data_IF_101034038905
#
_entry.id   IF_101034038905
#
_cell.length_a   1.000
_cell.length_b   1.000
_cell.length_c   1.000
_cell.angle_alpha   90.00
_cell.angle_beta   90.00
_cell.angle_gamma   90.00
#
_symmetry.space_group_name_H-M   'P 1'
#
loop_
_entity.id
_entity.type
_entity.pdbx_description
1 polymer ?
#
# COMPACT_ATOMS: atom_id res chain seq x y z
N UNK A 1 -9.77 8.58 20.27
CA UNK A 1 -9.24 8.09 20.17
C UNK A 1 -8.53 6.90 20.78
N UNK A 2 -8.07 6.00 20.18
CA UNK A 2 -7.24 4.52 20.95
C UNK A 2 -5.99 4.92 20.55
N UNK A 3 -4.56 4.69 22.08
CA UNK A 3 -3.38 4.92 22.03
C UNK A 3 -2.74 4.24 20.62
N UNK A 4 -1.52 4.87 20.22
CA UNK A 4 -1.17 4.12 18.94
C UNK A 4 -0.48 2.83 18.97
N UNK A 5 -0.83 1.94 18.34
CA UNK A 5 -0.10 0.38 18.85
C UNK A 5 1.20 0.46 17.58
N UNK A 6 2.60 0.06 18.48
CA UNK A 6 3.72 -0.35 18.05
C UNK A 6 3.18 -1.60 16.41
N UNK A 7 3.73 -1.43 15.72
CA UNK A 7 3.50 -1.93 14.12
C UNK A 7 4.82 -2.04 13.36
N UNK A 8 4.84 -3.45 12.88
CA UNK A 8 6.09 -3.20 11.91
C UNK A 8 4.97 -4.25 10.46
N UNK A 9 4.99 -3.62 9.68
CA UNK A 9 4.44 -4.29 8.49
C UNK A 9 5.25 -4.97 7.37
N UNK A 10 6.17 -5.22 7.96
CA UNK A 10 6.98 -6.17 7.16
C UNK A 10 7.83 -7.59 8.07
N UNK A 11 6.97 -7.93 9.36
CA UNK A 11 6.71 -8.66 10.30
C UNK A 11 5.56 -9.17 10.01
N UNK A 12 5.27 -10.69 9.55
CA UNK A 12 4.12 -11.53 9.15
C UNK A 12 2.95 -11.34 10.40
N UNK A 13 3.53 -11.30 11.91
CA UNK A 13 2.62 -10.88 12.96
C UNK A 13 2.21 -9.75 13.32
N UNK A 14 2.44 -8.82 12.98
CA UNK A 14 2.03 -7.59 12.97
C UNK A 14 0.67 -7.48 13.18
N UNK A 15 -0.66 -8.27 12.66
CA UNK A 15 -1.52 -7.99 12.80
C UNK A 15 -2.69 -9.21 14.07
N UNK A 16 -1.73 -10.22 14.39
CA UNK A 16 -2.29 -10.85 15.46
C UNK A 16 -2.60 -10.73 16.93
N UNK A 17 -2.18 -9.51 17.04
CA UNK A 17 -3.07 -8.34 18.23
C UNK A 17 -4.60 -7.55 17.76
N UNK A 18 -4.77 -7.98 16.43
CA UNK A 18 -6.03 -7.62 16.10
C UNK A 18 -6.97 -8.41 15.74
N UNK A 19 -8.05 -8.70 15.97
CA UNK A 19 -9.04 -9.65 15.29
C UNK A 19 -9.35 -9.72 14.00
N UNK A 20 -9.26 -10.82 13.00
CA UNK A 20 -9.62 -10.29 11.83
C UNK A 20 -11.28 -9.67 11.34
N UNK A 21 -11.52 -8.79 10.48
CA UNK A 21 -12.42 -7.90 10.18
C UNK A 21 -13.02 -7.34 11.01
N UNK A 22 -11.88 -6.38 11.44
CA UNK A 22 -12.17 -5.12 12.58
C UNK A 22 -12.51 -4.06 12.13
N UNK A 23 -12.02 -4.08 10.71
CA UNK A 23 -11.58 -2.36 10.23
C UNK A 23 -12.62 -1.92 9.24
N UNK A 24 -13.68 -0.94 8.67
CA UNK A 24 -14.01 -0.61 7.54
C UNK A 24 -13.04 -0.09 6.43
N UNK A 25 -11.78 0.93 6.98
CA UNK A 25 -10.98 1.37 6.52
C UNK A 25 -9.20 0.78 6.94
N UNK A 26 -8.49 1.18 6.05
CA UNK A 26 -7.14 1.13 6.27
C UNK A 26 -6.16 2.15 4.97
N UNK A 27 -5.36 2.87 5.90
CA UNK A 27 -5.13 4.15 5.49
C UNK A 27 -3.31 3.93 5.43
N UNK A 28 -2.63 4.14 4.23
CA UNK A 28 -1.24 4.18 4.06
C UNK A 28 -0.88 5.13 3.58
N UNK A 29 -0.27 6.39 4.36
CA UNK A 29 0.57 7.63 3.55
C UNK A 29 1.99 7.69 3.71
N UNK A 30 2.49 8.31 2.42
CA UNK A 30 3.87 8.16 2.38
C UNK A 30 4.89 6.71 2.88
N UNK A 31 4.58 5.89 2.86
CA UNK A 31 5.30 4.85 3.71
C UNK A 31 5.42 3.75 2.32
N UNK A 32 5.03 3.38 1.62
CA UNK A 32 5.29 1.95 0.11
C UNK A 32 7.04 2.85 -0.02
N UNK A 33 7.45 3.94 -0.27
CA UNK A 33 8.91 4.51 -1.30
C UNK A 33 9.77 4.27 -0.57
N UNK A 34 9.57 4.67 1.18
CA UNK A 34 10.50 4.77 2.15
C UNK A 34 10.74 3.51 2.72
N UNK A 35 10.23 2.49 2.00
CA UNK A 35 10.28 1.17 2.99
C UNK A 35 10.74 0.03 1.66
N UNK A 36 11.53 -0.73 2.57
CA UNK A 36 11.60 -1.92 2.02
C UNK A 36 10.15 -2.67 1.63
N UNK A 37 10.11 -3.58 0.27
CA UNK A 37 9.15 -4.28 -0.07
C UNK A 37 8.38 -5.04 0.79
N UNK A 38 8.62 -5.80 1.17
CA UNK A 38 8.19 -6.22 2.68
C UNK A 38 6.89 -5.63 3.44
N UNK A 39 7.39 -4.44 3.32
CA UNK A 39 6.05 -3.73 4.20
C UNK A 39 5.06 -3.62 2.86
N UNK A 40 5.05 -3.23 2.09
CA UNK A 40 4.16 -3.70 0.89
C UNK A 40 3.61 -4.77 1.34
N UNK A 41 4.41 -5.56 1.00
CA UNK A 41 3.49 -7.25 1.30
C UNK A 41 2.66 -7.22 1.97
N UNK A 42 3.64 -7.10 3.48
CA UNK A 42 2.42 -7.38 4.92
C UNK A 42 1.78 -6.35 5.05
N UNK A 43 1.48 -5.29 4.56
CA UNK A 43 0.63 -4.09 4.50
C UNK A 43 -0.43 -4.89 3.45
N UNK A 44 -0.25 -5.29 2.47
CA UNK A 44 -1.40 -6.34 1.64
C UNK A 44 -2.22 -7.29 2.03
N UNK A 45 -1.29 -8.15 2.64
CA UNK A 45 -1.90 -9.26 3.53
C UNK A 45 -2.20 -8.85 4.64
N UNK A 46 -1.91 -8.32 5.87
CA UNK A 46 -2.91 -7.47 6.92
C UNK A 46 -4.57 -6.50 6.59
N UNK A 47 -4.52 -6.04 5.80
CA UNK A 47 -5.45 -5.71 5.04
C UNK A 47 -6.52 -6.71 4.50
N UNK A 48 -5.82 -7.70 3.67
CA UNK A 48 -6.77 -8.86 3.38
C UNK A 48 -7.44 -9.20 4.77
N UNK A 49 -6.57 -9.37 5.82
CA UNK A 49 -7.02 -10.33 7.33
C UNK A 49 -7.80 -9.16 7.79
N UNK A 50 -7.44 -7.97 7.80
CA UNK A 50 -8.53 -7.07 9.29
C UNK A 50 -9.46 -6.04 8.56
N UNK A 51 -9.70 -5.71 7.07
CA UNK A 51 -10.37 -5.10 6.81
C UNK A 51 -11.65 -5.87 7.03
N UNK A 52 -13.06 -4.96 7.30
CA UNK A 52 -13.92 -6.30 6.53
C UNK A 52 -14.69 -6.00 5.13
N UNK A 53 -15.08 -7.42 5.10
CA UNK A 53 -16.03 -7.33 3.57
C UNK A 53 -16.52 -6.20 3.18
N UNK A 54 -16.16 -5.60 2.28
CA UNK A 54 -16.66 -4.82 1.27
C UNK A 54 -16.06 -2.94 2.12
N UNK A 55 -14.79 -3.52 2.85
CA UNK A 55 -13.69 -2.33 3.61
C UNK A 55 -13.06 -2.36 2.38
N UNK A 56 -12.02 -0.94 2.89
CA UNK A 56 -11.45 -0.07 1.57
C UNK A 56 -9.60 0.00 2.35
N UNK A 57 -8.62 -0.39 1.37
CA UNK A 57 -7.09 0.08 1.75
C UNK A 57 -7.57 1.67 0.36
N UNK A 58 -6.87 2.50 1.69
CA UNK A 58 -6.26 3.85 0.73
C UNK A 58 -4.81 3.55 0.55
N UNK A 59 -4.31 3.58 -0.55
CA UNK A 59 -2.34 4.13 -0.21
C UNK A 59 -2.47 5.15 -0.95
N UNK A 60 -1.68 6.26 -0.39
CA UNK A 60 -1.07 7.61 -1.16
C UNK A 60 0.31 7.38 -1.17
N UNK A 61 0.82 8.28 -2.26
CA UNK A 61 1.93 8.24 -2.76
C UNK A 61 2.27 8.56 -4.12
N UNK A 62 3.53 8.29 -4.26
CA UNK A 62 4.09 8.40 -5.75
C UNK A 62 3.55 7.01 -6.20
N UNK A 63 3.41 6.63 -7.61
CA UNK A 63 3.61 5.59 -8.42
C UNK A 63 4.36 5.09 -9.56
N UNK A 64 4.84 4.07 -9.99
CA UNK A 64 4.68 3.96 -11.56
C UNK A 64 3.60 3.03 -12.10
N UNK A 65 3.66 3.25 -13.43
CA UNK A 65 2.19 2.45 -14.00
C UNK A 65 3.03 1.72 -14.86
N UNK A 66 2.60 0.11 -15.04
CA UNK A 66 3.47 -0.42 -16.27
C UNK A 66 4.94 -0.48 -16.68
N UNK A 67 5.82 -0.32 -15.12
CA UNK A 67 7.32 -0.15 -14.82
C UNK A 67 7.53 1.60 -15.42
N UNK A 68 7.00 2.00 -15.90
CA UNK A 68 7.08 3.51 -16.39
C UNK A 68 6.62 4.69 -14.98
N UNK A 69 7.48 5.46 -15.23
CA UNK A 69 6.86 6.33 -14.25
C UNK A 69 6.46 7.58 -15.32
N UNK A 70 5.31 8.05 -14.57
CA UNK A 70 4.34 9.11 -14.99
C UNK A 70 4.90 10.24 -14.89
N UNK A 71 6.22 11.04 -14.35
CA UNK A 71 6.34 12.38 -13.99
C UNK A 71 7.95 11.98 -14.07
N UNK A 72 8.86 13.03 -14.53
CA UNK A 72 10.28 13.16 -14.31
C UNK A 72 10.61 13.60 -12.96
N UNK A 73 9.64 14.38 -12.04
CA UNK A 73 10.00 14.62 -10.47
C UNK A 73 9.68 13.42 -9.93
N UNK A 74 9.25 12.23 -10.32
CA UNK A 74 8.99 10.96 -9.29
C UNK A 74 10.01 9.92 -10.15
N UNK A 75 10.48 10.23 -11.25
CA UNK A 75 12.14 9.24 -11.76
C UNK A 75 13.41 10.09 -11.00
N UNK A 76 13.22 11.21 -10.44
CA UNK A 76 14.23 12.06 -10.08
C UNK A 76 14.24 11.71 -8.61
N UNK A 77 12.84 11.53 -8.00
CA UNK A 77 12.42 11.18 -6.51
C UNK A 77 13.00 9.82 -6.23
N UNK A 78 12.73 8.94 -7.00
CA UNK A 78 13.25 7.35 -7.13
C UNK A 78 14.97 7.06 -7.04
N UNK A 79 15.12 7.57 -8.17
CA UNK A 79 16.70 7.55 -7.97
C UNK A 79 17.27 8.21 -6.90
N UNK A 80 16.85 9.43 -6.36
CA UNK A 80 17.40 9.57 -4.79
C UNK A 80 16.56 8.67 -3.82
N UNK A 81 15.84 8.33 -3.86
CA UNK A 81 15.42 7.13 -2.37
C UNK A 81 16.58 5.97 -2.51
N UNK A 82 16.35 5.01 -3.95
CA UNK A 82 17.57 4.35 -3.73
C UNK A 82 18.81 4.51 -3.65
N UNK A 83 19.30 5.35 -3.75
CA UNK A 83 20.88 6.29 -3.49
C UNK A 83 21.02 6.03 -2.14
N UNK A 84 19.83 6.13 -1.32
CA UNK A 84 19.73 6.38 0.21
C UNK A 84 19.64 5.24 0.67
N UNK A 85 19.30 4.60 0.30
CA UNK A 85 18.32 2.86 0.40
C UNK A 85 18.03 2.28 -0.48
N UNK A 86 18.71 1.11 -1.09
CA UNK A 86 18.61 0.01 -2.31
C UNK A 86 17.21 -0.04 -2.40
N UNK A 87 16.77 -0.49 -1.32
CA UNK A 87 15.35 -1.53 -1.02
C UNK A 87 14.18 -0.05 -1.09
N UNK A 88 14.75 0.87 -0.76
CA UNK A 88 13.47 1.90 -1.36
C UNK A 88 13.04 2.58 -2.53
N UNK A 89 12.13 3.40 -2.86
CA UNK A 89 11.96 3.74 -4.46
C UNK A 89 10.43 3.83 -4.32
N UNK A 90 9.65 4.50 -5.39
CA UNK A 90 8.36 4.45 -5.98
C UNK A 90 7.80 2.56 -6.32
N UNK A 91 6.97 2.47 -6.15
CA UNK A 91 6.23 1.22 -6.37
C UNK A 91 5.58 1.20 -7.13
N UNK A 92 5.35 0.21 -8.12
CA UNK A 92 4.31 0.03 -9.23
C UNK A 92 2.90 -0.03 -9.08
N UNK A 93 2.20 0.90 -9.56
CA UNK A 93 0.77 0.63 -9.07
C UNK A 93 0.24 -0.96 -9.75
N UNK A 94 0.60 -1.27 -11.07
CA UNK A 94 0.59 -2.90 -11.34
C UNK A 94 0.69 -3.66 -10.98
N UNK A 95 1.58 -3.77 -10.60
CA UNK A 95 2.74 -4.20 -9.50
C UNK A 95 1.93 -4.78 -7.95
N UNK A 96 1.05 -3.83 -7.43
CA UNK A 96 0.42 -3.61 -6.26
C UNK A 96 -0.58 -3.94 -6.33
N UNK A 97 -1.02 -3.96 -7.53
CA UNK A 97 -2.46 -4.54 -7.68
C UNK A 97 -2.62 -6.36 -8.18
N UNK A 98 -1.63 -6.79 -8.96
CA UNK A 98 -1.75 -8.37 -8.79
C UNK A 98 -1.21 -8.61 -7.32
N UNK A 99 -0.60 -7.91 -6.26
CA UNK A 99 -0.21 -8.35 -5.33
C UNK A 99 -1.50 -8.44 -3.89
N UNK A 100 -2.10 -7.31 -4.60
CA UNK A 100 -3.22 -7.00 -3.94
C UNK A 100 -4.49 -7.98 -4.22
N UNK A 101 -4.96 -8.52 -5.25
CA UNK A 101 -5.64 -9.59 -5.62
C UNK A 101 -5.10 -11.18 -4.85
N UNK A 102 -3.66 -11.41 -4.87
CA UNK A 102 -3.33 -12.19 -3.57
C UNK A 102 -3.97 -12.16 -2.31
N UNK A 103 -4.13 -11.16 -1.89
CA UNK A 103 -4.54 -11.20 -0.55
C UNK A 103 -6.23 -10.71 -0.40
N UNK A 104 -7.30 -11.11 -1.41
CA UNK A 104 -8.69 -10.38 -1.75
C UNK A 104 -8.87 -9.33 -2.19
N UNK A 105 -7.70 -8.41 -2.25
CA UNK A 105 -8.44 -7.24 -2.39
C UNK A 105 -8.50 -6.60 -3.85
N UNK A 106 -9.29 -5.98 -4.84
CA UNK A 106 -9.05 -5.67 -5.70
C UNK A 106 -8.52 -4.06 -6.06
N UNK A 107 -8.25 -3.25 -6.87
CA UNK A 107 -7.82 -2.28 -7.07
C UNK A 107 -8.88 -1.25 -7.87
N UNK A 108 -9.76 -0.57 -6.90
CA UNK A 108 -11.00 -0.15 -7.85
C UNK A 108 -10.72 1.28 -8.72
N UNK A 109 -9.81 2.12 -7.78
CA UNK A 109 -9.69 3.57 -8.72
C UNK A 109 -8.06 3.92 -7.96
N UNK A 110 -7.58 4.66 -9.14
CA UNK A 110 -6.56 5.97 -8.94
C UNK A 110 -6.42 6.99 -8.86
N UNK A 111 -7.14 7.73 -7.90
CA UNK A 111 -7.60 8.98 -7.59
C UNK A 111 -6.49 9.56 -7.78
N UNK A 112 -6.30 10.20 -9.22
CA UNK A 112 -5.03 11.68 -9.05
C UNK A 112 -5.19 12.52 -7.96
N UNK A 113 -4.07 12.99 -7.82
CA UNK A 113 -3.86 14.34 -6.30
C UNK A 113 -2.59 15.18 -7.14
N UNK A 114 -3.05 16.36 -6.56
CA UNK A 114 -1.57 17.37 -6.49
C UNK A 114 -0.23 17.00 -6.71
N UNK A 115 0.54 17.66 -7.63
CA UNK A 115 2.38 17.29 -7.33
C UNK A 115 2.23 15.60 -7.95
N UNK A 116 1.78 15.12 -8.54
CA UNK A 116 2.08 13.96 -9.41
C UNK A 116 1.94 12.48 -8.43
N UNK A 117 1.10 12.75 -7.48
CA UNK A 117 0.70 11.87 -6.89
C UNK A 117 -0.69 11.20 -6.87
N UNK A 118 -0.81 10.16 -6.53
CA UNK A 118 -2.20 9.37 -6.37
C UNK A 118 -2.77 8.43 -4.66
N UNK A 119 -3.81 8.54 -4.87
CA UNK A 119 -4.70 7.28 -3.89
C UNK A 119 -4.77 6.35 -4.80
N UNK A 120 -4.52 5.11 -4.67
CA UNK A 120 -4.72 3.73 -5.26
C UNK A 120 -5.76 3.92 -3.91
N UNK A 121 -7.11 3.23 -4.16
CA UNK A 121 -8.24 2.80 -3.58
C UNK A 121 -8.31 1.36 -3.95
N UNK A 122 -8.25 0.45 -2.90
CA UNK A 122 -8.46 -0.81 -3.42
C UNK A 122 -9.85 -1.42 -2.17
N UNK A 123 -10.54 -2.02 -2.96
CA UNK A 123 -11.60 -2.73 -2.25
C UNK A 123 -11.36 -4.39 -1.57
N UNK A 124 -11.62 -4.83 -0.50
CA UNK A 124 -11.95 -6.03 0.13
C UNK A 124 -13.07 -6.77 -0.57
N UNK A 125 -13.02 -7.65 -1.22
CA UNK A 125 -14.07 -8.89 -1.85
C UNK A 125 -14.82 -9.56 -0.75
N UNK A 126 -15.87 -9.64 -1.23
CA UNK A 126 -16.68 -10.65 -0.16
C UNK A 126 -16.13 -12.37 -0.32
N UNK A 127 -15.42 -13.07 0.28
CA UNK A 127 -15.39 -14.63 0.16
C UNK A 127 -16.63 -15.13 -0.09
N UNK A 128 -16.98 -15.52 -1.16
CA UNK A 128 -18.47 -16.00 -1.95
C UNK A 128 -18.36 -17.26 -1.24
#
# INVERSE_FOLDING_TARGET
VRPPLPLDASEPTWTEAVEASSYDAIIASNVLHISPYAVSQGLFAGAGRLLRPGGGLFVYGPFRVDGAHTASSNEAFDARLKAMNADWGVRDSTELARLASSYGLTLMERAALPANNCVLCFKRLDAE
#
